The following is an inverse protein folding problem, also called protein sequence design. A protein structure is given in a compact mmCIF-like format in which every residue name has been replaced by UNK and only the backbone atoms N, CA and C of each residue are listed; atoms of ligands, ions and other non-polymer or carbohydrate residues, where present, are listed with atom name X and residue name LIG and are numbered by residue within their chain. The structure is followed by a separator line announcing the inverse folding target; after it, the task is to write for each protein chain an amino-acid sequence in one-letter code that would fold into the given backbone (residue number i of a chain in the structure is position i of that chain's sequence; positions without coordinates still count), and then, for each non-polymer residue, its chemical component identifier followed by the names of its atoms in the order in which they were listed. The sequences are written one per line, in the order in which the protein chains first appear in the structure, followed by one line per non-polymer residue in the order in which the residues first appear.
data_IF_912760765667
#
_entry.id   IF_912760765667
#
_cell.length_a   1.000
_cell.length_b   1.000
_cell.length_c   1.000
_cell.angle_alpha   90.00
_cell.angle_beta   90.00
_cell.angle_gamma   90.00
#
_symmetry.space_group_name_H-M   'P 1'
#
loop_
_entity.id
_entity.type
_entity.pdbx_description
1 polymer ?
#
# COMPACT_ATOMS: atom_id res chain seq x y z
N UNK A 1 -14.68 -7.39 26.88
CA UNK A 1 -13.83 -6.54 26.51
C UNK A 1 -14.93 -6.30 25.26
N UNK A 2 -15.97 -5.42 24.97
CA UNK A 2 -16.66 -5.39 23.59
C UNK A 2 -15.95 -3.93 23.33
N UNK A 3 -15.58 -4.49 21.98
CA UNK A 3 -14.99 -3.59 20.97
C UNK A 3 -16.41 -2.50 20.73
N UNK A 4 -15.95 -1.13 20.90
CA UNK A 4 -17.02 -0.14 20.19
C UNK A 4 -16.71 -0.02 18.55
N UNK A 5 -18.05 -0.58 18.10
CA UNK A 5 -18.52 -0.60 16.59
C UNK A 5 -18.44 1.50 16.28
N UNK A 6 -18.44 2.03 17.05
CA UNK A 6 -18.43 3.60 16.50
C UNK A 6 -16.59 3.88 15.76
N UNK A 7 -15.84 2.67 15.49
CA UNK A 7 -14.88 2.96 15.13
C UNK A 7 -14.45 3.38 13.78
N UNK A 8 -15.06 4.72 13.49
CA UNK A 8 -14.63 5.76 11.74
C UNK A 8 -13.86 5.05 11.42
N UNK A 9 -13.09 4.65 10.38
CA UNK A 9 -12.37 4.21 9.88
C UNK A 9 -11.82 5.25 8.85
N UNK A 10 -10.54 5.51 9.58
CA UNK A 10 -9.29 6.32 9.32
C UNK A 10 -9.04 6.31 8.54
N UNK A 11 -8.40 6.97 7.21
CA UNK A 11 -7.39 6.65 6.27
C UNK A 11 -6.81 7.73 6.20
N UNK A 12 -5.82 8.01 5.17
CA UNK A 12 -5.18 8.96 4.49
C UNK A 12 -3.74 8.25 2.88
N UNK A 13 -4.14 9.16 2.15
CA UNK A 13 -2.89 8.93 1.71
C UNK A 13 -1.05 9.88 1.50
N UNK A 14 -0.46 8.88 1.16
CA UNK A 14 0.89 9.79 1.75
C UNK A 14 2.05 8.96 0.64
N UNK A 15 2.89 9.53 0.09
CA UNK A 15 4.43 9.09 -0.78
C UNK A 15 5.31 8.50 0.53
N UNK A 16 5.89 7.22 0.02
CA UNK A 16 7.37 6.79 1.23
C UNK A 16 8.39 7.69 0.92
N UNK A 17 8.75 8.00 1.90
CA UNK A 17 9.90 9.52 2.00
C UNK A 17 11.31 8.95 2.30
N UNK A 18 11.65 7.86 3.30
CA UNK A 18 12.57 7.28 3.83
C UNK A 18 12.35 6.26 4.69
N UNK A 19 14.00 5.78 5.03
CA UNK A 19 13.49 5.24 6.62
C UNK A 19 14.56 5.99 7.46
N UNK A 20 13.84 5.89 8.79
CA UNK A 20 14.94 6.10 9.85
C UNK A 20 15.11 5.93 11.01
N UNK A 21 15.61 6.13 12.23
CA UNK A 21 15.48 5.87 13.63
C UNK A 21 14.80 6.66 14.60
N UNK A 22 13.99 6.16 15.80
CA UNK A 22 13.59 7.08 16.78
C UNK A 22 13.81 6.47 17.72
N UNK A 23 14.44 7.11 18.91
CA UNK A 23 14.52 6.59 20.57
C UNK A 23 13.24 6.65 20.83
N UNK A 24 12.78 5.42 21.83
CA UNK A 24 11.77 5.72 22.75
C UNK A 24 12.48 6.66 23.80
N UNK A 25 11.47 6.93 24.73
CA UNK A 25 11.60 7.61 26.31
C UNK A 25 12.24 6.42 26.98
N UNK A 26 12.04 5.35 26.55
CA UNK A 26 13.29 3.82 27.74
C UNK A 26 14.50 3.71 26.94
N UNK A 27 14.95 4.55 25.81
CA UNK A 27 16.54 4.18 24.92
C UNK A 27 16.00 3.37 24.27
N UNK A 28 15.21 2.80 23.53
CA UNK A 28 14.96 1.78 22.35
C UNK A 28 14.71 2.70 21.20
N UNK A 29 15.57 1.66 20.17
CA UNK A 29 15.84 2.29 18.92
C UNK A 29 14.81 1.07 18.16
N UNK A 30 13.47 2.50 17.84
CA UNK A 30 12.56 2.35 16.67
C UNK A 30 13.02 2.16 15.47
N UNK A 31 13.38 1.14 14.52
CA UNK A 31 13.06 1.61 12.94
C UNK A 31 12.24 2.11 12.65
N UNK A 32 11.83 3.53 11.64
CA UNK A 32 10.52 4.26 11.52
C UNK A 32 10.38 4.15 9.39
N UNK A 33 9.88 4.25 8.64
CA UNK A 33 9.31 4.57 7.64
C UNK A 33 8.95 5.95 8.20
N UNK A 34 9.28 6.89 7.63
CA UNK A 34 8.72 8.13 7.06
C UNK A 34 7.73 8.76 5.76
N UNK A 35 6.42 8.77 6.06
CA UNK A 35 5.77 8.55 5.01
C UNK A 35 5.33 10.28 4.55
N UNK A 36 5.46 11.31 3.45
CA UNK A 36 5.50 12.01 3.55
C UNK A 36 3.58 12.39 3.12
N UNK A 37 2.73 13.17 3.89
CA UNK A 37 1.17 13.70 3.31
C UNK A 37 1.34 14.80 2.75
N UNK A 38 1.15 14.95 1.25
CA UNK A 38 0.30 16.08 1.08
C UNK A 38 -0.91 16.17 1.61
N UNK A 39 -1.79 17.50 1.50
CA UNK A 39 -2.97 17.79 1.54
C UNK A 39 -3.33 16.77 0.59
N UNK A 40 -4.37 16.20 1.38
CA UNK A 40 -5.57 14.87 1.09
C UNK A 40 -6.93 16.22 1.00
N UNK A 41 -7.45 15.95 -0.20
CA UNK A 41 -8.80 16.30 -0.20
C UNK A 41 -9.97 15.35 -1.06
N UNK A 42 -11.08 15.42 -0.72
CA UNK A 42 -12.31 14.20 -1.06
C UNK A 42 -12.60 15.11 -2.18
N UNK A 43 -12.30 14.14 -3.48
CA UNK A 43 -13.09 14.39 -4.57
C UNK A 43 -13.77 13.72 -5.46
N UNK A 44 -14.73 13.01 -4.38
CA UNK A 44 -16.21 12.26 -5.05
C UNK A 44 -16.94 11.56 -3.54
N UNK A 45 -17.67 11.48 -3.56
CA UNK A 45 -18.65 10.59 -2.37
C UNK A 45 -19.49 9.64 -3.30
N UNK A 46 -19.92 8.64 -2.63
CA UNK A 46 -20.38 7.48 -3.41
C UNK A 46 -21.50 7.12 -2.77
N UNK A 47 -22.64 7.00 -2.85
CA UNK A 47 -23.69 7.17 -2.11
C UNK A 47 -24.42 5.61 -2.64
N UNK A 48 -25.23 4.93 -1.51
CA UNK A 48 -25.92 3.77 -2.04
C UNK A 48 -27.02 3.89 -2.85
N UNK A 49 -27.88 5.05 -2.56
CA UNK A 49 -28.59 5.08 -4.08
C UNK A 49 -28.20 5.36 -5.07
N UNK A 50 -27.27 5.84 -6.13
CA UNK A 50 -26.71 6.23 -6.82
C UNK A 50 -25.68 5.04 -7.63
N UNK A 51 -24.66 4.87 -6.30
CA UNK A 51 -23.56 3.83 -6.43
C UNK A 51 -24.31 2.28 -6.26
N UNK A 52 -25.07 1.97 -5.42
CA UNK A 52 -25.17 0.89 -4.52
C UNK A 52 -24.05 0.77 -3.52
N UNK A 53 -23.37 1.48 -3.08
CA UNK A 53 -22.65 1.54 -2.26
C UNK A 53 -22.03 2.89 -1.63
N UNK A 54 -21.82 2.75 -0.04
CA UNK A 54 -21.02 4.03 0.10
C UNK A 54 -19.68 3.94 0.32
N UNK A 55 -19.14 5.09 -0.12
CA UNK A 55 -17.18 5.01 -0.50
C UNK A 55 -16.89 6.85 -0.60
N UNK A 56 -15.46 7.14 -0.23
CA UNK A 56 -15.38 8.60 -0.14
C UNK A 56 -13.64 8.30 -1.13
N UNK A 57 -13.78 9.11 -2.30
CA UNK A 57 -12.71 8.95 -3.44
C UNK A 57 -11.90 10.47 -2.88
N UNK A 58 -10.31 9.92 -2.34
CA UNK A 58 -9.81 10.49 -1.62
C UNK A 58 -8.46 11.14 -2.71
N UNK A 59 -8.29 12.47 -2.82
CA UNK A 59 -7.02 13.12 -4.05
C UNK A 59 -5.67 13.59 -3.06
N UNK A 60 -4.81 13.27 -3.76
CA UNK A 60 -3.33 13.93 -3.02
C UNK A 60 -2.98 13.94 -3.94
N UNK A 61 -1.91 14.93 -3.63
CA UNK A 61 -0.77 15.90 -4.82
C UNK A 61 -1.39 16.86 -5.21
N UNK A 62 -0.49 18.08 -5.52
CA UNK A 62 -1.30 18.77 -6.75
C UNK A 62 -0.70 18.36 -8.39
N UNK A 63 -0.90 18.39 -8.82
CA UNK A 63 -0.58 18.24 -10.66
C UNK A 63 -1.12 19.53 -11.51
N UNK A 64 -0.37 19.69 -12.77
CA UNK A 64 -0.60 20.76 -13.36
C UNK A 64 -1.72 19.92 -14.23
N UNK A 65 -2.76 20.79 -14.94
CA UNK A 65 -3.42 21.00 -15.65
C UNK A 65 -3.18 19.71 -17.12
N UNK A 66 -2.11 20.33 -17.54
CA UNK A 66 -1.91 20.12 -18.90
C UNK A 66 -1.29 18.56 -18.43
N UNK A 67 -1.03 18.09 -17.76
CA UNK A 67 -0.39 16.75 -17.38
C UNK A 67 -1.91 15.19 -16.73
N UNK A 68 -2.94 16.41 -16.94
CA UNK A 68 -4.24 15.45 -16.73
C UNK A 68 -4.74 14.97 -18.04
N UNK A 69 -5.47 14.38 -17.80
CA UNK A 69 -6.24 13.50 -18.84
C UNK A 69 -7.89 14.68 -18.98
N UNK A 70 -8.36 14.90 -20.04
CA UNK A 70 -9.81 16.06 -20.32
C UNK A 70 -10.86 15.64 -19.18
N UNK A 71 -11.23 13.95 -18.97
CA UNK A 71 -11.95 13.36 -18.32
C UNK A 71 -11.77 13.58 -16.61
N UNK A 72 -10.65 13.65 -16.40
CA UNK A 72 -10.12 13.88 -14.82
C UNK A 72 -9.82 15.33 -14.82
N UNK A 73 -9.70 16.14 -15.90
CA UNK A 73 -10.16 17.36 -15.34
C UNK A 73 -11.40 18.07 -15.07
N UNK A 74 -12.47 17.30 -16.27
CA UNK A 74 -13.71 17.60 -15.98
C UNK A 74 -14.22 17.20 -14.67
N UNK A 75 -13.87 15.71 -14.22
CA UNK A 75 -14.38 15.31 -13.29
C UNK A 75 -13.77 15.91 -11.86
N UNK A 76 -12.82 17.23 -11.62
CA UNK A 76 -11.95 17.86 -10.97
C UNK A 76 -12.08 19.08 -11.08
N UNK A 77 -13.15 19.41 -11.73
CA UNK A 77 -13.49 21.09 -12.46
C UNK A 77 -13.65 21.90 -11.25
N UNK A 78 -13.93 21.47 -10.25
CA UNK A 78 -14.45 22.57 -8.98
C UNK A 78 -13.39 22.31 -7.60
N UNK A 79 -12.28 21.69 -7.66
CA UNK A 79 -11.58 21.49 -6.50
C UNK A 79 -9.85 21.40 -7.33
N UNK A 80 -9.19 21.32 -6.46
CA UNK A 80 -7.87 21.55 -7.11
C UNK A 80 -7.17 20.11 -7.86
N UNK A 81 -6.43 20.40 -8.90
CA UNK A 81 -5.79 19.16 -9.60
C UNK A 81 -4.76 18.56 -8.99
N UNK A 82 -5.33 16.97 -8.59
CA UNK A 82 -5.14 16.13 -7.99
C UNK A 82 -4.24 14.99 -8.90
N UNK A 83 -3.10 14.67 -8.31
CA UNK A 83 -2.11 13.16 -8.87
C UNK A 83 -2.42 12.05 -8.88
N UNK A 84 -3.02 11.78 -7.72
CA UNK A 84 -3.61 10.73 -7.73
C UNK A 84 -4.82 10.69 -6.72
N UNK A 85 -5.74 9.72 -6.84
CA UNK A 85 -7.39 9.44 -6.43
C UNK A 85 -7.01 7.73 -5.85
N UNK A 86 -7.35 8.15 -4.79
CA UNK A 86 -7.97 6.12 -3.88
C UNK A 86 -9.62 6.14 -3.68
N UNK A 87 -9.84 5.22 -3.86
CA UNK A 87 -11.75 5.03 -3.17
C UNK A 87 -11.22 4.34 -2.24
N UNK A 88 -12.09 4.77 -0.96
CA UNK A 88 -11.88 4.30 0.53
C UNK A 88 -13.88 3.89 0.90
N UNK A 89 -13.73 2.36 1.27
CA UNK A 89 -14.94 2.54 1.61
C UNK A 89 -15.25 2.73 2.60
N UNK A 90 -16.36 3.05 3.41
CA UNK A 90 -16.38 4.11 4.43
C UNK A 90 -17.76 4.46 4.56
N UNK A 91 -18.24 4.22 5.55
CA UNK A 91 -20.00 4.57 6.00
C UNK A 91 -19.57 6.37 7.09
N UNK A 92 -18.43 7.23 7.00
CA UNK A 92 -18.45 8.47 6.94
C UNK A 92 -18.93 9.83 6.24
N UNK A 93 -19.24 10.32 6.56
CA UNK A 93 -20.34 11.48 5.94
C UNK A 93 -19.14 12.54 5.90
N UNK A 94 -18.89 12.86 4.60
CA UNK A 94 -17.91 14.09 4.15
C UNK A 94 -18.09 14.54 2.71
N UNK A 95 -18.30 15.53 2.38
CA UNK A 95 -18.44 16.36 1.68
C UNK A 95 -17.58 16.88 0.66
N UNK A 96 -17.59 16.32 -0.67
CA UNK A 96 -16.75 16.72 -1.93
C UNK A 96 -15.89 18.24 -1.42
N UNK A 97 -14.80 18.22 -1.84
CA UNK A 97 -13.61 19.17 -1.23
C UNK A 97 -13.18 19.72 0.48
N UNK A 98 -13.97 18.71 1.44
CA UNK A 98 -13.22 18.53 2.48
C UNK A 98 -12.08 17.99 2.47
N UNK A 99 -10.89 18.91 3.23
CA UNK A 99 -9.52 18.39 4.04
C UNK A 99 -9.63 17.36 4.37
N UNK A 100 -8.54 16.07 4.48
CA UNK A 100 -8.58 15.13 5.50
C UNK A 100 -7.39 15.21 6.29
N UNK A 101 -7.15 15.62 7.59
CA UNK A 101 -6.38 15.98 8.38
C UNK A 101 -5.37 15.12 8.58
N UNK A 102 -4.38 15.23 8.94
CA UNK A 102 -3.07 14.17 9.64
C UNK A 102 -3.31 13.87 10.48
N UNK A 103 -3.98 14.95 11.50
CA UNK A 103 -3.86 14.73 13.37
C UNK A 103 -5.54 13.89 13.68
N UNK A 104 -5.99 13.27 12.44
CA UNK A 104 -6.85 12.34 12.89
C UNK A 104 -6.07 11.11 13.47
N UNK A 105 -4.97 10.72 13.08
CA UNK A 105 -3.95 9.22 14.01
C UNK A 105 -3.66 10.09 15.22
N UNK A 106 -3.54 9.25 16.09
CA UNK A 106 -2.83 9.37 17.13
C UNK A 106 -1.88 8.33 17.51
N UNK A 107 -0.72 8.79 17.78
CA UNK A 107 0.16 8.01 18.42
C UNK A 107 0.48 6.73 18.90
N UNK A 108 0.67 5.54 19.01
CA UNK A 108 0.47 4.19 19.20
C UNK A 108 -0.56 3.34 18.59
N UNK A 109 -1.39 4.44 17.15
CA UNK A 109 -2.75 3.72 16.55
C UNK A 109 -1.76 2.47 16.11
N UNK A 110 -2.65 1.95 15.66
CA UNK A 110 -2.50 0.49 14.41
C UNK A 110 -2.94 0.76 13.23
N UNK A 111 -2.35 0.39 12.13
CA UNK A 111 -2.63 0.86 10.91
C UNK A 111 -2.11 -0.04 9.33
N UNK A 112 -2.81 -0.08 8.85
CA UNK A 112 -2.71 -1.13 8.24
C UNK A 112 -2.24 -0.38 6.28
N UNK A 113 -0.82 -0.42 5.89
CA UNK A 113 -0.30 0.38 5.01
C UNK A 113 -0.47 -0.87 3.59
N UNK A 114 -0.91 -0.08 2.70
CA UNK A 114 -1.21 -1.11 1.32
C UNK A 114 -0.07 -0.15 0.28
N UNK A 115 0.71 -0.82 -0.37
CA UNK A 115 1.76 0.01 -1.20
C UNK A 115 1.74 -0.43 -2.28
N UNK A 116 2.80 -0.52 -3.51
CA UNK A 116 2.84 -1.43 -4.49
C UNK A 116 4.58 -1.60 -4.39
N UNK A 117 4.84 -2.93 -4.21
CA UNK A 117 6.36 -3.42 -4.11
C UNK A 117 7.26 -3.15 -5.08
N UNK A 118 8.77 -3.54 -4.81
CA UNK A 118 9.88 -3.09 -6.16
C UNK A 118 9.82 -4.05 -6.83
N UNK A 119 9.72 -4.13 -8.07
CA UNK A 119 9.69 -4.47 -9.11
C UNK A 119 11.26 -5.39 -9.09
N UNK A 120 11.27 -6.64 -9.53
CA UNK A 120 12.06 -6.89 -9.58
C UNK A 120 12.51 -8.30 -11.05
N UNK A 121 11.78 -7.42 -12.31
CA UNK A 121 11.44 -8.10 -13.18
C UNK A 121 11.49 -9.77 -13.51
N UNK A 122 11.89 -10.49 -14.52
CA UNK A 122 11.33 -11.82 -14.24
C UNK A 122 12.68 -12.67 -13.56
N UNK A 123 11.81 -13.20 -12.70
CA UNK A 123 12.77 -14.16 -11.34
C UNK A 123 12.40 -15.89 -12.25
N UNK A 124 13.60 -16.67 -11.98
CA UNK A 124 13.81 -18.02 -11.16
C UNK A 124 13.14 -18.88 -10.06
N UNK A 125 12.41 -19.80 -10.35
CA UNK A 125 11.53 -20.23 -9.24
C UNK A 125 12.34 -20.20 -8.04
N UNK A 126 13.38 -20.25 -8.13
CA UNK A 126 14.42 -20.15 -6.84
C UNK A 126 13.94 -18.81 -6.06
N UNK A 127 14.33 -18.12 -6.40
CA UNK A 127 14.03 -16.53 -6.01
C UNK A 127 12.51 -16.02 -5.88
N UNK A 128 11.91 -16.37 -7.00
CA UNK A 128 10.14 -16.17 -6.87
C UNK A 128 9.26 -16.77 -5.81
N UNK A 129 9.50 -18.06 -5.75
CA UNK A 129 8.60 -19.09 -4.60
C UNK A 129 9.90 -19.81 -3.74
N UNK A 130 10.70 -19.34 -3.54
CA UNK A 130 12.05 -19.96 -2.59
C UNK A 130 12.00 -21.65 -2.90
N UNK A 131 12.52 -22.24 -4.17
CA UNK A 131 12.45 -23.30 -4.12
C UNK A 131 13.58 -23.74 -4.04
N UNK A 132 14.19 -24.67 -3.55
CA UNK A 132 15.23 -25.48 -3.23
C UNK A 132 16.58 -25.27 -4.09
N UNK A 133 15.83 -26.51 -4.95
CA UNK A 133 16.91 -26.26 -6.43
C UNK A 133 17.15 -28.05 -6.63
N UNK A 134 18.11 -28.57 -6.90
CA UNK A 134 18.92 -29.84 -6.99
C UNK A 134 20.07 -29.52 -6.12
N UNK A 135 20.86 -30.84 -5.89
CA UNK A 135 22.41 -30.43 -5.40
C UNK A 135 23.33 -29.82 -6.53
N UNK A 136 24.59 -29.46 -5.90
CA UNK A 136 25.78 -28.86 -6.65
C UNK A 136 26.77 -29.87 -7.21
N UNK A 137 26.83 -30.97 -6.27
CA UNK A 137 27.74 -31.91 -6.46
C UNK A 137 27.04 -33.45 -6.46
N UNK A 138 28.33 -34.42 -5.91
CA UNK A 138 27.31 -35.59 -6.72
C UNK A 138 26.47 -36.02 -8.23
N UNK A 139 27.89 -35.83 -9.42
CA UNK A 139 27.27 -36.00 -10.44
C UNK A 139 25.89 -35.16 -11.08
N UNK A 140 26.00 -34.34 -10.21
CA UNK A 140 24.55 -32.84 -10.81
C UNK A 140 25.31 -32.23 -12.02
N UNK A 141 24.44 -31.96 -13.18
CA UNK A 141 24.78 -31.12 -14.26
C UNK A 141 24.34 -29.84 -14.24
N UNK A 142 23.23 -29.86 -14.74
CA UNK A 142 22.27 -28.81 -15.21
C UNK A 142 20.92 -28.38 -14.14
N UNK A 143 20.84 -28.79 -13.32
CA UNK A 143 19.22 -28.52 -12.63
C UNK A 143 19.42 -27.87 -11.43
N UNK A 144 20.52 -27.28 -11.26
CA UNK A 144 21.17 -27.01 -9.66
C UNK A 144 20.09 -25.80 -9.17
N UNK A 145 19.30 -25.05 -10.18
CA UNK A 145 17.97 -23.86 -10.13
C UNK A 145 16.95 -23.54 -10.82
N UNK A 146 16.55 -25.29 -11.22
CA UNK A 146 15.15 -25.82 -11.92
C UNK A 146 14.35 -25.77 -10.66
N UNK A 147 13.07 -25.75 -11.69
CA UNK A 147 11.78 -25.59 -10.44
C UNK A 147 11.44 -27.08 -10.16
N UNK A 148 12.35 -28.16 -10.67
CA UNK A 148 11.54 -29.55 -10.74
C UNK A 148 10.18 -30.18 -11.49
N UNK A 149 9.82 -31.30 -10.74
CA UNK A 149 8.62 -31.67 -11.01
C UNK A 149 7.17 -30.50 -10.86
N UNK A 150 6.84 -30.51 -12.27
CA UNK A 150 5.51 -29.47 -12.54
C UNK A 150 4.35 -30.37 -12.48
N UNK A 151 4.17 -31.53 -12.47
CA UNK A 151 3.07 -32.40 -12.37
C UNK A 151 2.61 -33.64 -11.81
N UNK A 152 2.06 -34.78 -11.43
CA UNK A 152 2.07 -35.94 -11.38
C UNK A 152 1.53 -36.47 -13.06
N UNK A 153 1.85 -37.94 -13.41
CA UNK A 153 1.18 -38.31 -14.93
C UNK A 153 0.00 -38.50 -14.85
N UNK A 154 -1.11 -38.46 -13.99
CA UNK A 154 -2.65 -38.95 -13.93
C UNK A 154 -3.17 -38.01 -14.44
N UNK A 155 -2.82 -36.49 -14.36
CA UNK A 155 -3.93 -35.47 -14.67
C UNK A 155 -3.37 -34.87 -15.90
N UNK A 156 -2.44 -35.41 -16.40
CA UNK A 156 -1.77 -35.17 -18.08
C UNK A 156 -1.70 -33.86 -18.47
N UNK A 157 -1.79 -32.43 -17.36
CA UNK A 157 -1.58 -31.40 -17.33
C UNK A 157 -1.49 -30.63 -16.44
N UNK A 158 -0.25 -29.54 -16.39
CA UNK A 158 -0.14 -28.59 -15.58
C UNK A 158 -1.35 -27.90 -15.07
N UNK A 159 -1.63 -27.92 -13.84
CA UNK A 159 -2.48 -27.37 -13.23
C UNK A 159 -2.62 -25.24 -12.88
N UNK A 160 -3.91 -24.63 -13.02
CA UNK A 160 -3.73 -23.32 -13.18
C UNK A 160 -3.04 -22.90 -11.67
N UNK A 161 -2.44 -22.05 -11.70
CA UNK A 161 -1.75 -21.26 -10.06
C UNK A 161 -0.45 -22.09 -10.00
N UNK A 162 0.22 -23.27 -10.72
CA UNK A 162 1.26 -23.82 -10.10
C UNK A 162 2.79 -22.93 -10.76
N UNK A 163 3.45 -22.57 -9.28
CA UNK A 163 4.63 -22.12 -8.77
C UNK A 163 5.54 -22.20 -10.30
N UNK A 164 5.92 -21.22 -10.82
CA UNK A 164 6.61 -21.48 -12.44
C UNK A 164 7.22 -19.58 -12.01
N UNK A 165 8.94 -19.66 -12.91
CA UNK A 165 9.49 -18.79 -13.43
C UNK A 165 8.42 -17.32 -13.45
N UNK A 166 8.77 -16.25 -13.64
CA UNK A 166 7.93 -15.17 -14.25
C UNK A 166 7.85 -13.87 -13.30
N UNK A 167 7.42 -12.95 -13.61
CA UNK A 167 7.40 -11.36 -13.28
C UNK A 167 7.41 -11.63 -11.62
N UNK A 168 8.15 -10.96 -10.90
CA UNK A 168 8.47 -10.69 -9.46
C UNK A 168 8.24 -9.41 -8.99
N UNK A 169 7.28 -9.05 -8.14
CA UNK A 169 7.34 -7.84 -7.80
C UNK A 169 6.55 -6.41 -9.00
N UNK A 170 6.10 -5.45 -8.35
CA UNK A 170 4.77 -4.24 -8.92
C UNK A 170 3.74 -4.62 -8.69
N UNK A 171 3.61 -5.68 -7.37
CA UNK A 171 2.15 -6.05 -7.27
C UNK A 171 2.06 -5.01 -5.73
N UNK A 172 0.63 -4.73 -5.67
CA UNK A 172 0.19 -4.37 -4.85
C UNK A 172 -0.32 -5.32 -3.55
N UNK A 173 0.81 -4.78 -2.07
CA UNK A 173 0.34 -5.72 -0.97
C UNK A 173 0.04 -4.93 0.17
N UNK A 174 -0.65 -5.22 1.04
CA UNK A 174 -0.58 -4.61 2.76
C UNK A 174 0.01 -5.59 3.67
N UNK A 175 0.48 -4.28 4.02
CA UNK A 175 1.45 -4.67 5.48
C UNK A 175 0.50 -4.57 6.93
N UNK A 176 0.15 -5.05 8.11
CA UNK A 176 -1.10 -5.10 8.59
C UNK A 176 -0.29 -4.82 9.91
N UNK A 177 -0.94 -4.07 10.75
CA UNK A 177 -0.49 -4.01 12.55
C UNK A 177 1.09 -3.36 12.44
N UNK A 178 1.32 -2.27 12.03
CA UNK A 178 2.06 -1.22 11.98
C UNK A 178 1.61 -0.13 12.84
N UNK A 179 2.74 0.41 13.89
CA UNK A 179 2.39 1.76 14.88
C UNK A 179 2.05 2.60 14.27
N UNK A 180 1.71 3.63 14.73
CA UNK A 180 2.36 5.03 14.26
C UNK A 180 3.10 5.58 15.83
N UNK A 181 4.09 5.73 15.24
CA UNK A 181 5.30 6.36 16.37
C UNK A 181 5.24 7.52 16.58
N UNK A 182 5.20 8.23 15.77
CA UNK A 182 5.51 9.66 15.50
C UNK A 182 4.63 10.64 14.61
N UNK A 183 3.91 11.87 15.01
CA UNK A 183 3.17 12.75 13.68
C UNK A 183 3.23 14.07 13.89
N UNK A 184 4.07 14.36 12.94
CA UNK A 184 4.69 15.11 12.32
C UNK A 184 3.50 16.50 11.33
N UNK A 185 2.58 17.36 12.15
CA UNK A 185 1.92 18.02 11.27
C UNK A 185 2.02 19.26 10.77
N UNK A 186 3.05 19.78 11.18
CA UNK A 186 3.38 20.85 10.10
C UNK A 186 4.59 20.89 8.85
N UNK A 187 5.36 19.78 9.27
CA UNK A 187 6.46 18.73 8.58
C UNK A 187 5.28 18.19 7.36
N UNK A 188 3.92 17.87 7.79
CA UNK A 188 3.18 16.95 6.82
C UNK A 188 4.00 15.66 6.78
N UNK A 189 4.30 14.94 7.54
CA UNK A 189 5.23 13.77 8.06
C UNK A 189 4.34 12.48 8.78
N UNK A 190 3.99 11.55 8.38
CA UNK A 190 3.92 10.37 9.48
C UNK A 190 4.51 9.60 9.79
N UNK A 191 5.49 9.01 10.92
CA UNK A 191 6.35 7.94 11.41
C UNK A 191 5.20 6.55 11.20
N UNK A 192 5.89 5.53 10.89
CA UNK A 192 5.24 4.48 11.20
C UNK A 192 6.01 3.38 11.15
N UNK A 193 5.90 2.78 12.34
CA UNK A 193 6.98 1.54 12.44
C UNK A 193 7.44 0.68 11.29
N UNK A 194 8.71 -0.04 11.28
CA UNK A 194 9.19 -0.93 10.28
C UNK A 194 9.37 -0.66 8.95
N UNK A 195 9.42 -1.48 8.13
CA UNK A 195 9.17 -0.91 6.69
C UNK A 195 7.70 -1.21 6.37
N UNK A 196 7.55 -0.46 4.95
CA UNK A 196 6.15 -0.21 3.86
C UNK A 196 7.00 -1.23 2.62
N UNK A 197 6.00 -1.00 1.93
CA UNK A 197 6.12 -1.92 0.40
C UNK A 197 6.75 -0.59 0.02
N UNK A 198 6.95 -0.81 -1.36
CA UNK A 198 7.44 0.11 -2.70
C UNK A 198 8.61 1.02 -2.50
N UNK A 199 8.99 1.74 -3.19
CA UNK A 199 10.93 2.72 -3.69
C UNK A 199 10.22 3.69 -2.98
N UNK A 200 11.25 4.77 -2.74
CA UNK A 200 11.09 6.10 -2.20
C UNK A 200 10.20 6.88 -3.78
N UNK A 201 8.68 7.71 -3.24
CA UNK A 201 7.95 8.41 -3.96
C UNK A 201 7.19 7.46 -4.31
N UNK A 202 6.75 6.35 -3.63
CA UNK A 202 5.57 5.40 -3.55
C UNK A 202 4.36 5.79 -3.18
N UNK A 203 3.23 5.72 -3.61
CA UNK A 203 2.01 6.28 -3.03
C UNK A 203 1.84 4.80 -2.25
N UNK A 204 1.44 5.12 -1.10
CA UNK A 204 1.26 4.47 0.47
C UNK A 204 -0.04 4.92 0.45
N UNK A 205 -1.64 3.87 0.93
CA UNK A 205 -2.39 4.07 1.29
C UNK A 205 -3.06 3.32 2.96
N UNK A 206 -2.94 4.45 3.74
CA UNK A 206 -3.05 4.05 4.94
C UNK A 206 -4.50 3.95 5.57
N UNK A 207 -4.90 3.26 6.64
CA UNK A 207 -6.12 3.10 7.26
C UNK A 207 -6.02 2.36 8.82
N UNK A 208 -6.59 2.46 9.39
CA UNK A 208 -6.74 2.17 10.83
C UNK A 208 -7.09 0.70 10.41
N UNK A 209 -5.93 -0.57 10.78
CA UNK A 209 -6.35 -1.82 11.05
C UNK A 209 -8.10 -2.07 11.63
N UNK A 210 -8.25 -2.86 11.32
CA UNK A 210 -9.81 -3.57 12.19
C UNK A 210 -9.93 -4.57 12.94
#
# INVERSE_FOLDING_TARGET
MGRNFNDTMKFILGEKEAMSQIFSEKGEVLPVTIVHVSPNIVTGVRTTAKDGYKAVQVGMGVQKESRLSKSVVGHLKDITKVKKMVEFRTDSEMNRGDAIPLDQFTIGEVVDVTGVTKGKGFQGGVKRHGFHGGPRSHGQKHSEREVGSIGATGPQRVFKGKRMPGRMGGDQITVKNLKVVAIDTEGGKLYISGAVPGRHGTLLIIKTSK
#
